data_IF_200520604253
#
_entry.id   IF_200520604253
#
_cell.length_a   1.000
_cell.length_b   1.000
_cell.length_c   1.000
_cell.angle_alpha   90.00
_cell.angle_beta   90.00
_cell.angle_gamma   90.00
#
_symmetry.space_group_name_H-M   'P 1'
#
loop_
_entity.id
_entity.type
_entity.pdbx_description
1 polymer ?
#
# COMPACT_ATOMS: atom_id res chain seq x y z
N UNK A 1 13.75 -5.74 11.24
CA UNK A 1 13.78 -5.77 9.97
C UNK A 1 14.19 -6.69 8.84
N UNK A 2 13.30 -7.28 7.96
CA UNK A 2 14.06 -8.23 7.36
C UNK A 2 14.05 -7.62 5.90
N UNK A 3 15.70 -6.85 5.85
CA UNK A 3 16.09 -6.75 4.43
C UNK A 3 15.69 -7.63 3.38
N UNK A 4 15.11 -7.54 2.74
CA UNK A 4 14.93 -8.61 1.31
C UNK A 4 16.11 -8.47 0.49
N UNK A 5 16.99 -9.65 0.13
CA UNK A 5 18.26 -8.90 -0.61
C UNK A 5 17.81 -8.20 -1.80
N UNK A 6 18.99 -7.45 -2.16
CA UNK A 6 18.87 -6.46 -2.91
C UNK A 6 18.67 -7.33 -4.32
N UNK A 7 17.94 -8.08 -4.98
CA UNK A 7 18.24 -8.97 -6.40
C UNK A 7 18.28 -8.08 -7.40
N UNK A 8 19.90 -7.56 -7.33
CA UNK A 8 20.89 -6.92 -8.26
C UNK A 8 20.85 -7.92 -9.39
N UNK A 9 20.50 -8.26 -10.33
CA UNK A 9 20.14 -9.09 -11.58
C UNK A 9 21.80 -8.05 -12.55
N UNK A 10 22.48 -7.91 -12.09
CA UNK A 10 23.84 -6.97 -12.77
C UNK A 10 23.84 -7.84 -14.42
N UNK A 11 23.65 -7.63 -15.50
CA UNK A 11 23.73 -8.38 -17.27
C UNK A 11 25.11 -8.28 -17.13
N UNK A 12 25.24 -9.88 -17.09
CA UNK A 12 26.96 -10.47 -17.58
C UNK A 12 27.06 -9.24 -18.50
N UNK A 13 28.53 -9.57 -18.20
CA UNK A 13 29.18 -8.43 -19.01
C UNK A 13 29.06 -8.65 -21.15
N UNK A 14 29.37 -9.79 -21.08
CA UNK A 14 29.20 -10.27 -22.50
C UNK A 14 27.79 -9.77 -22.94
N UNK A 15 27.07 -9.34 -22.43
CA UNK A 15 25.52 -9.11 -22.70
C UNK A 15 25.81 -7.34 -23.17
N UNK A 16 26.50 -7.41 -24.74
CA UNK A 16 27.09 -5.72 -25.51
C UNK A 16 25.81 -5.58 -26.29
N UNK A 17 25.00 -6.59 -26.86
CA UNK A 17 24.66 -5.98 -28.49
C UNK A 17 22.85 -6.05 -28.22
N UNK A 18 22.06 -5.55 -28.68
CA UNK A 18 20.58 -5.11 -28.57
C UNK A 18 20.01 -6.61 -29.41
N UNK A 19 18.54 -7.07 -28.71
CA UNK A 19 17.59 -7.83 -29.70
C UNK A 19 17.25 -7.51 -31.36
N UNK A 20 17.87 -8.88 -31.96
CA UNK A 20 17.62 -8.69 -33.33
C UNK A 20 16.09 -9.60 -33.21
N UNK A 21 15.32 -9.29 -34.72
CA UNK A 21 14.20 -9.92 -34.72
C UNK A 21 14.42 -9.94 -35.98
N UNK A 22 14.29 -11.01 -36.78
CA UNK A 22 14.27 -11.32 -38.62
C UNK A 22 12.56 -11.83 -38.99
N UNK A 23 12.28 -10.63 -39.18
CA UNK A 23 10.81 -11.23 -39.98
C UNK A 23 10.43 -11.53 -41.04
N UNK A 24 11.99 -11.66 -41.54
CA UNK A 24 11.51 -12.66 -42.94
C UNK A 24 11.87 -14.23 -42.82
N UNK A 25 12.56 -14.35 -41.91
CA UNK A 25 12.81 -15.77 -41.49
C UNK A 25 12.05 -16.24 -39.96
N UNK A 26 11.07 -15.36 -39.78
CA UNK A 26 10.40 -15.31 -38.20
C UNK A 26 11.20 -15.47 -37.50
N UNK A 27 12.59 -15.37 -36.90
CA UNK A 27 13.72 -16.14 -36.18
C UNK A 27 14.00 -14.67 -35.14
N UNK A 28 13.48 -14.92 -34.00
CA UNK A 28 14.59 -14.01 -33.13
C UNK A 28 15.89 -14.21 -32.50
N UNK A 29 17.22 -13.38 -32.96
CA UNK A 29 18.79 -13.66 -31.78
C UNK A 29 18.94 -12.52 -31.55
N UNK A 30 20.02 -13.28 -30.36
CA UNK A 30 20.25 -12.21 -29.07
C UNK A 30 19.57 -11.93 -28.16
N UNK A 31 19.27 -12.13 -26.68
CA UNK A 31 18.47 -11.89 -25.72
C UNK A 31 18.52 -10.17 -25.75
N UNK A 32 16.76 -10.00 -25.56
CA UNK A 32 16.15 -8.74 -25.28
C UNK A 32 15.79 -9.37 -23.81
N UNK A 33 16.48 -8.28 -23.05
CA UNK A 33 16.36 -8.75 -21.16
C UNK A 33 16.06 -7.82 -21.04
N UNK A 34 14.15 -7.20 -20.72
CA UNK A 34 13.93 -6.35 -20.16
C UNK A 34 14.19 -6.57 -18.41
N UNK A 35 14.85 -5.74 -17.43
CA UNK A 35 14.76 -6.14 -16.30
C UNK A 35 14.17 -4.37 -15.36
N UNK A 36 13.47 -5.65 -14.45
CA UNK A 36 12.48 -4.78 -13.68
C UNK A 36 12.65 -4.99 -11.99
N UNK A 37 13.01 -3.75 -11.20
CA UNK A 37 13.25 -3.68 -10.12
C UNK A 37 12.33 -3.05 -9.12
N UNK A 38 11.75 -3.72 -8.26
CA UNK A 38 10.14 -3.07 -7.47
C UNK A 38 10.72 -2.99 -6.08
N UNK A 39 10.62 -1.70 -5.61
CA UNK A 39 11.45 -1.81 -3.93
C UNK A 39 10.26 -1.60 -3.66
N UNK A 40 8.93 -1.97 -2.21
CA UNK A 40 7.90 -1.72 -1.76
C UNK A 40 8.28 -1.58 -0.38
N UNK A 41 8.88 -0.02 0.14
CA UNK A 41 9.03 -0.61 1.85
C UNK A 41 7.36 0.18 1.92
N UNK A 42 6.95 -0.72 3.09
CA UNK A 42 5.89 -0.31 4.05
C UNK A 42 6.02 -0.51 5.43
N UNK A 43 5.76 0.58 5.91
CA UNK A 43 5.68 0.93 7.23
C UNK A 43 4.97 1.06 8.03
N UNK A 44 4.94 0.20 9.44
CA UNK A 44 3.71 0.47 10.13
C UNK A 44 3.93 0.56 11.62
N UNK A 45 3.00 1.57 12.21
CA UNK A 45 2.72 1.43 13.65
C UNK A 45 1.75 1.02 14.43
N UNK A 46 1.61 0.20 15.54
CA UNK A 46 0.86 0.14 16.13
C UNK A 46 0.99 -0.12 18.10
N UNK A 47 -0.08 0.74 18.56
CA UNK A 47 0.21 0.71 20.05
C UNK A 47 -0.97 0.87 20.30
N UNK A 48 -1.46 -0.20 21.99
CA UNK A 48 -2.35 0.07 22.46
C UNK A 48 -2.22 0.02 24.09
N UNK A 49 -3.06 0.49 24.65
CA UNK A 49 -3.02 0.58 26.36
C UNK A 49 -4.28 0.58 26.60
N UNK A 50 -4.44 -0.21 27.79
CA UNK A 50 -5.22 -1.15 28.58
C UNK A 50 -5.88 -0.49 30.24
N UNK A 51 -6.77 -0.03 30.58
CA UNK A 51 -7.01 0.09 32.22
C UNK A 51 -7.94 -0.59 32.82
N UNK A 52 -7.60 -1.90 33.51
CA UNK A 52 -8.57 -2.35 34.03
C UNK A 52 -8.77 -2.76 35.32
N UNK A 53 -10.48 -2.00 35.85
CA UNK A 53 -10.53 -2.29 36.96
C UNK A 53 -10.96 -3.24 37.70
N UNK A 54 -11.92 -3.29 39.07
CA UNK A 54 -12.82 -4.25 39.46
C UNK A 54 -14.31 -3.96 38.60
N UNK A 55 -14.45 -2.87 38.21
CA UNK A 55 -15.77 -2.82 37.66
C UNK A 55 -15.78 -1.99 36.34
N UNK A 56 -14.58 -1.41 35.79
CA UNK A 56 -14.56 -0.92 34.55
C UNK A 56 -13.34 -1.36 34.06
N UNK A 57 -13.62 -1.48 32.64
CA UNK A 57 -12.12 -2.06 31.85
C UNK A 57 -12.14 -1.31 30.22
N UNK A 58 -11.28 -0.51 30.45
CA UNK A 58 -11.24 0.41 28.99
C UNK A 58 -10.16 0.10 28.57
N UNK A 59 -9.87 0.09 27.10
CA UNK A 59 -8.77 -0.41 26.04
C UNK A 59 -8.86 0.60 24.80
N UNK A 60 -7.72 1.55 24.44
CA UNK A 60 -7.78 2.53 23.33
C UNK A 60 -6.36 2.08 22.69
N UNK A 61 -6.24 2.21 21.53
CA UNK A 61 -4.79 1.58 20.33
C UNK A 61 -5.56 2.54 19.46
N UNK A 62 -4.03 2.47 18.16
CA UNK A 62 -4.24 2.76 17.22
C UNK A 62 -3.55 1.93 16.33
N UNK A 63 -3.66 2.19 14.72
CA UNK A 63 -2.51 0.71 14.09
C UNK A 63 -2.32 2.68 12.59
N UNK A 64 -1.17 2.70 12.16
CA UNK A 64 -0.42 3.22 10.95
C UNK A 64 0.30 2.31 9.96
N UNK A 65 -0.44 2.42 9.02
CA UNK A 65 0.76 2.25 7.57
C UNK A 65 0.32 3.24 6.58
N UNK A 66 1.65 3.09 6.06
CA UNK A 66 2.33 4.04 4.96
C UNK A 66 3.64 3.05 4.59
N UNK A 67 3.40 3.87 3.07
CA UNK A 67 4.48 3.28 2.41
C UNK A 67 4.84 3.51 0.55
N UNK A 68 5.89 2.68 -0.01
CA UNK A 68 5.77 3.46 -1.13
C UNK A 68 5.80 2.34 -1.97
N UNK A 69 5.88 2.27 -3.40
CA UNK A 69 5.62 1.44 -4.63
C UNK A 69 6.71 2.14 -5.17
N UNK A 70 7.68 1.55 -6.00
CA UNK A 70 8.73 1.89 -6.78
C UNK A 70 9.26 0.68 -7.63
N UNK A 71 8.73 0.94 -9.05
CA UNK A 71 9.24 0.33 -9.71
C UNK A 71 10.12 0.79 -11.23
N UNK A 72 11.53 0.32 -11.31
CA UNK A 72 12.07 0.93 -11.92
C UNK A 72 12.66 -0.86 -13.16
N UNK A 73 12.03 -0.31 -14.65
CA UNK A 73 12.31 -0.92 -15.98
C UNK A 73 13.66 -0.83 -16.55
N UNK A 74 14.10 -1.54 -17.22
CA UNK A 74 15.90 -1.02 -17.74
C UNK A 74 15.87 -2.36 -18.98
N UNK A 75 15.90 -1.98 -19.88
CA UNK A 75 16.06 -2.61 -20.92
C UNK A 75 17.81 -2.66 -21.60
N UNK A 76 18.12 -4.09 -21.64
CA UNK A 76 19.44 -4.02 -22.13
C UNK A 76 19.90 -3.53 -23.60
N UNK A 77 20.74 -2.84 -23.52
CA UNK A 77 21.54 -1.88 -24.59
C UNK A 77 20.76 -0.91 -25.36
N UNK A 78 19.17 -0.67 -24.36
CA UNK A 78 18.01 0.28 -24.84
C UNK A 78 18.03 0.51 -26.44
N UNK A 79 18.20 -0.68 -26.75
CA UNK A 79 17.94 -0.62 -28.13
C UNK A 79 17.48 -2.48 -28.93
N UNK A 80 16.82 -1.87 -29.97
CA UNK A 80 16.19 -3.48 -30.50
C UNK A 80 16.14 -3.06 -31.97
N UNK A 81 16.52 -3.95 -33.25
CA UNK A 81 16.81 -3.81 -34.51
C UNK A 81 15.69 -4.88 -34.71
N UNK A 82 15.06 -4.57 -36.12
CA UNK A 82 14.00 -5.49 -37.22
C UNK A 82 14.83 -5.60 -38.08
N UNK A 83 15.25 -6.93 -38.64
CA UNK A 83 15.45 -7.46 -39.95
C UNK A 83 14.71 -7.68 -40.86
N UNK A 84 15.01 -7.86 -41.69
CA UNK A 84 14.54 -9.07 -43.15
C UNK A 84 15.28 -9.81 -43.71
N UNK A 85 15.68 -10.61 -43.73
CA UNK A 85 16.40 -11.79 -44.61
C UNK A 85 17.69 -11.60 -44.07
N UNK A 86 18.45 -10.77 -42.90
CA UNK A 86 19.63 -10.45 -42.51
C UNK A 86 19.75 -9.10 -43.07
N UNK A 87 18.68 -8.18 -43.58
CA UNK A 87 19.08 -6.57 -43.57
C UNK A 87 18.52 -5.82 -42.42
N UNK A 88 19.03 -5.13 -42.24
CA UNK A 88 18.52 -4.21 -41.21
C UNK A 88 17.53 -3.21 -41.55
N UNK A 89 16.26 -2.99 -41.61
CA UNK A 89 15.31 -2.47 -41.55
C UNK A 89 14.54 -1.20 -40.58
N UNK A 90 14.65 -1.67 -39.50
CA UNK A 90 14.10 -0.99 -38.50
C UNK A 90 15.07 -0.59 -37.40
N UNK A 91 15.14 0.21 -36.10
CA UNK A 91 15.66 0.22 -35.14
C UNK A 91 14.48 0.82 -33.92
N UNK A 92 14.39 0.70 -33.03
CA UNK A 92 13.84 0.98 -32.05
C UNK A 92 14.23 1.37 -30.46
N UNK A 93 14.15 2.64 -30.09
CA UNK A 93 15.23 2.93 -29.00
C UNK A 93 14.20 3.01 -28.03
N UNK A 94 14.59 2.30 -26.57
CA UNK A 94 14.29 2.67 -25.21
C UNK A 94 14.48 3.77 -24.45
N UNK A 95 13.74 4.31 -23.81
CA UNK A 95 14.15 5.53 -23.25
C UNK A 95 14.26 4.82 -21.46
N UNK A 96 14.95 3.97 -21.17
CA UNK A 96 15.10 3.37 -20.33
C UNK A 96 16.29 4.17 -19.19
N UNK A 97 16.08 3.99 -18.05
CA UNK A 97 15.41 3.49 -17.35
C UNK A 97 14.19 4.25 -16.93
N UNK A 98 13.11 3.99 -16.89
CA UNK A 98 12.21 4.08 -16.61
C UNK A 98 11.25 4.01 -15.22
N UNK A 99 11.54 4.74 -14.79
CA UNK A 99 10.83 4.96 -13.19
C UNK A 99 9.52 5.20 -12.67
N UNK A 100 8.40 4.17 -12.68
CA UNK A 100 7.26 4.45 -12.27
C UNK A 100 6.90 4.34 -10.39
N UNK A 101 6.91 5.39 -9.82
CA UNK A 101 6.37 5.40 -8.14
C UNK A 101 5.04 5.68 -8.24
N UNK A 102 4.66 5.01 -7.32
CA UNK A 102 3.56 4.55 -6.37
C UNK A 102 3.35 5.04 -5.46
N UNK A 103 2.61 5.98 -4.84
CA UNK A 103 2.76 6.08 -2.94
C UNK A 103 1.44 5.13 -2.76
N UNK A 104 2.02 4.28 -1.53
CA UNK A 104 0.86 3.64 -0.94
C UNK A 104 0.77 4.68 0.35
N UNK A 105 -0.85 5.58 0.31
CA UNK A 105 -1.16 6.25 0.86
C UNK A 105 -1.24 5.86 2.65
N UNK A 106 -0.91 6.94 3.49
CA UNK A 106 -1.57 6.81 4.29
C UNK A 106 -2.85 6.54 4.90
N UNK A 107 -2.88 5.54 5.97
CA UNK A 107 -4.07 4.89 6.61
C UNK A 107 -3.77 4.58 8.26
N UNK A 108 -4.67 5.45 8.95
CA UNK A 108 -4.47 5.61 10.31
C UNK A 108 -5.77 5.20 10.82
N UNK A 109 -6.11 4.12 11.60
CA UNK A 109 -7.40 3.56 12.39
C UNK A 109 -7.00 4.10 13.90
N UNK A 110 -7.83 4.43 14.45
CA UNK A 110 -7.89 4.47 15.86
C UNK A 110 -9.29 4.08 16.34
N UNK A 111 -9.14 3.59 17.68
CA UNK A 111 -10.15 2.87 18.42
C UNK A 111 -10.04 2.91 19.94
N UNK A 112 -11.25 2.83 20.73
CA UNK A 112 -11.41 3.18 22.14
C UNK A 112 -12.80 2.00 22.63
N UNK A 113 -12.25 1.30 23.03
CA UNK A 113 -13.64 0.24 23.79
C UNK A 113 -13.61 0.27 25.41
N UNK A 114 -14.43 0.06 26.11
CA UNK A 114 -15.04 0.01 27.52
C UNK A 114 -16.11 -0.84 27.66
N UNK A 115 -15.76 -1.32 29.11
CA UNK A 115 -16.72 -2.27 29.56
C UNK A 115 -16.69 -1.79 30.70
N UNK A 116 -18.09 -1.91 31.47
CA UNK A 116 -18.64 -1.47 33.08
C UNK A 116 -19.06 -2.27 33.60
N UNK A 117 -18.93 -3.40 34.70
CA UNK A 117 -19.66 -4.02 35.71
C UNK A 117 -20.35 -3.32 36.81
N UNK A 118 -21.07 -3.04 36.81
CA UNK A 118 -22.61 -2.55 38.10
C UNK A 118 -23.30 -3.70 38.81
N UNK A 119 -22.88 -4.02 39.59
CA UNK A 119 -23.28 -5.44 40.38
C UNK A 119 -23.85 -6.55 39.48
N UNK A 120 -25.08 -6.65 39.16
CA UNK A 120 -25.91 -7.97 37.98
C UNK A 120 -26.01 -6.91 36.35
N UNK A 121 -25.40 -5.88 35.86
CA UNK A 121 -25.37 -4.84 35.22
C UNK A 121 -24.19 -4.90 34.40
N UNK A 122 -24.26 -5.03 32.94
CA UNK A 122 -22.70 -5.17 32.56
C UNK A 122 -22.84 -3.94 31.26
N UNK A 123 -22.06 -2.90 31.46
CA UNK A 123 -22.24 -2.25 30.15
C UNK A 123 -21.17 -2.41 29.19
N UNK A 124 -21.55 -2.19 27.73
CA UNK A 124 -20.38 -1.99 26.82
C UNK A 124 -20.60 -0.89 26.08
N UNK A 125 -19.34 -0.16 25.69
CA UNK A 125 -19.49 0.54 24.49
C UNK A 125 -17.84 0.61 24.16
N UNK A 126 -18.29 1.15 22.39
CA UNK A 126 -16.92 1.33 22.17
C UNK A 126 -17.13 2.21 20.70
N UNK A 127 -16.13 2.72 20.08
CA UNK A 127 -15.89 3.90 18.95
C UNK A 127 -14.57 3.13 18.42
N UNK A 128 -14.64 3.47 17.01
CA UNK A 128 -13.32 3.34 15.71
C UNK A 128 -13.68 4.77 14.86
N UNK A 129 -12.31 4.69 14.84
CA UNK A 129 -11.83 6.04 13.88
C UNK A 129 -11.26 5.40 12.85
N UNK A 130 -11.30 5.63 11.23
CA UNK A 130 -10.42 5.15 10.35
C UNK A 130 -10.11 6.81 9.78
N UNK A 131 -9.11 7.07 9.24
CA UNK A 131 -8.23 8.05 8.08
C UNK A 131 -7.16 7.70 6.93
N UNK A 132 -7.64 8.08 6.14
CA UNK A 132 -6.83 8.01 4.67
C UNK A 132 -6.65 9.36 3.89
N UNK A 133 -5.35 9.19 3.48
CA UNK A 133 -5.34 10.85 2.59
C UNK A 133 -5.26 10.51 1.27
N UNK A 134 -5.92 10.79 0.62
CA UNK A 134 -6.05 10.59 -0.57
C UNK A 134 -5.63 11.29 -1.76
N UNK A 135 -5.11 12.86 -1.07
CA UNK A 135 -4.82 14.02 -2.14
C UNK A 135 -3.67 14.37 -1.36
N UNK A 136 -3.32 13.61 -0.69
CA UNK A 136 -1.23 13.72 -0.11
C UNK A 136 -0.88 15.05 0.83
N UNK A 137 -1.68 15.51 1.40
CA UNK A 137 -1.35 16.70 2.28
C UNK A 137 -1.43 16.31 3.32
N UNK A 138 -1.43 15.36 4.21
CA UNK A 138 -1.14 14.43 5.42
C UNK A 138 -1.73 15.55 6.69
N UNK A 139 -2.46 16.22 6.23
CA UNK A 139 -3.71 17.12 6.80
C UNK A 139 -4.75 16.37 6.93
N UNK A 140 -5.28 15.79 8.31
CA UNK A 140 -7.27 14.98 8.38
C UNK A 140 -7.86 16.07 7.84
N UNK A 141 -8.52 16.29 6.69
CA UNK A 141 -9.97 16.92 6.14
C UNK A 141 -10.99 16.21 6.33
N UNK A 142 -11.65 16.79 6.82
CA UNK A 142 -13.09 16.74 7.27
C UNK A 142 -14.04 16.95 8.56
N UNK A 143 -15.40 16.99 8.84
CA UNK A 143 -15.63 17.29 10.04
C UNK A 143 -15.95 15.89 10.21
N UNK A 144 -15.14 15.66 11.76
CA UNK A 144 -15.49 14.10 12.43
C UNK A 144 -17.02 13.87 12.53
N UNK A 145 -18.28 15.44 12.54
CA UNK A 145 -19.35 14.89 13.45
C UNK A 145 -20.64 14.93 12.08
N UNK A 146 -19.91 14.85 11.12
CA UNK A 146 -20.37 14.34 9.73
C UNK A 146 -20.65 13.16 9.27
N UNK A 147 -22.50 12.59 9.30
CA UNK A 147 -22.85 11.33 8.81
C UNK A 147 -22.65 11.37 7.76
N UNK A 148 -22.11 12.30 6.98
CA UNK A 148 -21.83 12.45 4.90
C UNK A 148 -20.43 12.39 5.06
N UNK A 149 -20.24 11.87 3.42
CA UNK A 149 -19.01 12.17 2.96
C UNK A 149 -18.55 13.63 3.19
N UNK A 150 -17.44 13.41 4.04
CA UNK A 150 -16.76 14.59 4.53
C UNK A 150 -15.28 14.90 4.08
N UNK A 151 -14.98 14.33 2.97
CA UNK A 151 -13.43 14.64 2.08
C UNK A 151 -13.01 13.12 2.42
N UNK A 152 -11.69 13.56 3.22
CA UNK A 152 -10.84 12.39 3.48
C UNK A 152 -11.13 11.09 4.98
N UNK A 153 -11.77 11.58 5.60
CA UNK A 153 -12.74 10.99 6.92
C UNK A 153 -13.90 10.11 6.12
N UNK A 154 -13.96 10.30 4.88
CA UNK A 154 -15.19 8.83 4.16
C UNK A 154 -16.51 9.11 4.93
N UNK A 155 -17.20 8.36 4.17
CA UNK A 155 -18.88 8.79 5.14
C UNK A 155 -18.68 7.62 6.29
N UNK A 156 -18.67 7.99 6.76
CA UNK A 156 -18.84 6.87 8.10
C UNK A 156 -19.82 5.98 7.68
N UNK A 157 -18.62 4.72 7.76
CA UNK A 157 -19.65 3.10 7.53
C UNK A 157 -20.40 2.78 8.44
N UNK A 158 -20.27 3.11 9.45
CA UNK A 158 -21.07 3.04 11.21
C UNK A 158 -21.97 3.73 11.80
N UNK A 159 -23.39 3.58 11.31
CA UNK A 159 -24.58 4.66 11.28
C UNK A 159 -24.62 4.79 12.95
N UNK A 160 -23.90 4.18 13.66
CA UNK A 160 -23.25 4.34 15.47
C UNK A 160 -22.24 4.92 15.73
N UNK A 161 -21.77 5.97 14.88
CA UNK A 161 -20.73 6.73 15.28
C UNK A 161 -21.47 8.18 15.62
N UNK A 162 -20.50 8.83 16.87
CA UNK A 162 -20.83 9.17 17.83
C UNK A 162 -22.21 8.28 18.94
N UNK A 163 -22.71 7.46 18.77
CA UNK A 163 -24.06 6.72 19.41
C UNK A 163 -23.02 5.65 20.22
N UNK A 164 -23.37 5.44 21.39
CA UNK A 164 -23.10 4.89 22.44
C UNK A 164 -23.77 3.47 22.50
N UNK A 165 -23.60 2.36 21.47
CA UNK A 165 -24.23 1.49 21.67
C UNK A 165 -24.40 0.63 23.27
N UNK A 166 -25.00 0.88 23.54
CA UNK A 166 -25.33 0.53 25.84
C UNK A 166 -25.62 -1.19 25.39
N UNK A 167 -25.06 -2.43 25.52
CA UNK A 167 -25.67 -3.43 25.96
C UNK A 167 -25.52 -3.92 27.48
N UNK A 168 -27.31 -4.18 27.82
CA UNK A 168 -27.19 -3.97 29.02
C UNK A 168 -27.73 -5.61 29.70
N UNK A 169 -26.98 -6.13 29.98
CA UNK A 169 -27.34 -7.99 30.45
C UNK A 169 -27.30 -7.77 31.91
N UNK A 170 -28.41 -8.61 32.57
CA UNK A 170 -29.14 -8.76 33.95
C UNK A 170 -29.13 -10.48 34.15
N UNK A 171 -28.25 -10.84 34.39
CA UNK A 171 -28.51 -12.02 35.10
C UNK A 171 -29.59 -11.97 36.30
N UNK A 172 -30.22 -13.36 36.03
CA UNK A 172 -31.53 -13.49 37.10
C UNK A 172 -31.15 -14.38 38.59
#
# INVERSE_FOLDING_TARGET
SYVLEDQNFDPRPESVAGRITDSGFNIAYRAGVSNMKAYTPVEGARGSIAYVTGSHAFKTGFNLVMGSYEQTSRTLTNTQYTAVSGRPTSVIYYGTPVLAINRVRPNLGLYGQDQWTLKRMTLNAGLRFDWTDPNGDRIVQGDPFNPLANDELGRSLNLNFGKPVLAVCYDR
#
